data_IF_297757293613
#
_entry.id   IF_297757293613
#
_cell.length_a   1.000
_cell.length_b   1.000
_cell.length_c   1.000
_cell.angle_alpha   90.00
_cell.angle_beta   90.00
_cell.angle_gamma   90.00
#
_symmetry.space_group_name_H-M   'P 1'
#
loop_
_entity.id
_entity.type
_entity.pdbx_description
1 polymer ?
#
# COMPACT_ATOMS: atom_id res chain seq x y z
N UNK A 1 -81.03 -41.46 29.05
CA UNK A 1 -80.02 -41.53 28.23
C UNK A 1 -79.15 -40.47 27.42
N UNK A 2 -77.97 -40.50 27.98
CA UNK A 2 -77.12 -39.55 28.16
C UNK A 2 -75.53 -39.39 26.92
N UNK A 3 -75.79 -38.78 25.90
CA UNK A 3 -74.35 -39.05 25.35
C UNK A 3 -73.59 -38.11 25.28
N UNK A 4 -72.63 -38.86 25.99
CA UNK A 4 -71.22 -37.92 26.29
C UNK A 4 -70.28 -37.57 24.77
N UNK A 5 -70.13 -36.29 24.58
CA UNK A 5 -69.45 -35.94 23.09
C UNK A 5 -67.76 -35.87 24.10
N UNK A 6 -66.72 -36.43 23.13
CA UNK A 6 -65.68 -36.36 23.89
C UNK A 6 -64.73 -35.17 22.56
N UNK A 7 -64.58 -34.20 22.97
CA UNK A 7 -63.99 -33.51 21.84
C UNK A 7 -62.14 -33.70 22.00
N UNK A 8 -61.66 -34.42 21.10
CA UNK A 8 -60.06 -34.45 21.16
C UNK A 8 -59.78 -33.22 20.12
N UNK A 9 -58.53 -32.59 21.37
CA UNK A 9 -57.86 -31.48 20.59
C UNK A 9 -56.59 -31.72 20.32
N UNK A 10 -56.45 -31.50 18.96
CA UNK A 10 -55.58 -31.91 17.93
C UNK A 10 -54.04 -30.64 19.46
N UNK A 11 -53.15 -30.83 19.52
CA UNK A 11 -52.11 -29.80 19.91
C UNK A 11 -51.20 -29.96 18.91
N UNK A 12 -51.16 -28.31 17.81
CA UNK A 12 -50.18 -28.88 16.73
C UNK A 12 -49.51 -27.87 18.04
N UNK A 13 -47.99 -28.90 17.70
CA UNK A 13 -46.71 -28.16 18.19
C UNK A 13 -45.92 -27.63 17.30
N UNK A 14 -46.15 -26.23 17.12
CA UNK A 14 -45.21 -25.49 16.27
C UNK A 14 -43.68 -25.39 16.83
N UNK A 15 -42.81 -26.23 16.24
CA UNK A 15 -41.52 -26.16 16.81
C UNK A 15 -41.15 -25.30 15.89
N UNK A 16 -40.73 -23.77 16.63
CA UNK A 16 -39.90 -22.62 16.35
C UNK A 16 -38.51 -23.33 16.44
N UNK A 17 -37.93 -23.58 15.37
CA UNK A 17 -36.72 -23.73 15.42
C UNK A 17 -36.07 -22.72 15.97
N UNK A 18 -35.34 -22.58 16.45
CA UNK A 18 -34.38 -21.59 17.04
C UNK A 18 -33.45 -21.59 16.17
N UNK A 19 -33.14 -20.57 14.80
CA UNK A 19 -31.86 -19.97 14.31
C UNK A 19 -31.33 -19.72 15.40
N UNK A 20 -30.30 -20.25 15.80
CA UNK A 20 -29.11 -19.56 16.78
C UNK A 20 -28.97 -18.64 15.59
N UNK A 21 -28.53 -17.21 15.80
CA UNK A 21 -27.86 -16.25 15.42
C UNK A 21 -26.76 -16.33 15.31
N UNK A 22 -26.05 -17.01 14.35
CA UNK A 22 -24.84 -17.14 14.06
C UNK A 22 -24.14 -15.55 13.88
N UNK A 23 -23.34 -15.39 14.67
CA UNK A 23 -22.90 -13.53 14.75
C UNK A 23 -22.16 -13.24 13.35
N UNK A 24 -22.89 -12.18 12.61
CA UNK A 24 -22.18 -11.77 11.38
C UNK A 24 -20.16 -12.18 11.47
N UNK A 25 -20.39 -12.58 10.13
CA UNK A 25 -18.90 -12.75 10.19
C UNK A 25 -17.99 -11.61 10.00
N UNK A 26 -16.85 -11.59 10.64
CA UNK A 26 -16.01 -10.57 10.33
C UNK A 26 -14.74 -10.79 9.60
N UNK A 27 -14.45 -10.02 8.42
CA UNK A 27 -13.08 -9.85 8.06
C UNK A 27 -12.66 -8.65 8.70
N UNK A 28 -10.91 -9.10 9.28
CA UNK A 28 -10.09 -8.56 9.71
C UNK A 28 -9.08 -7.91 8.94
N UNK A 29 -9.30 -7.01 8.20
CA UNK A 29 -7.93 -6.59 7.25
C UNK A 29 -7.11 -5.70 7.94
N UNK A 30 -5.81 -5.41 7.57
CA UNK A 30 -4.76 -4.95 7.89
C UNK A 30 -3.93 -4.73 6.76
N UNK A 31 -3.98 -3.13 6.66
CA UNK A 31 -3.40 -3.12 5.42
C UNK A 31 -3.09 -1.22 5.63
N UNK A 32 -2.62 -0.27 4.73
CA UNK A 32 -2.06 1.17 5.05
C UNK A 32 -3.22 1.85 5.20
N UNK A 33 -3.29 3.33 5.53
CA UNK A 33 -4.11 4.07 5.49
C UNK A 33 -4.46 4.76 4.16
N UNK A 34 -6.05 4.90 4.23
CA UNK A 34 -6.55 5.51 3.37
C UNK A 34 -6.11 4.38 2.12
N UNK A 35 -6.15 3.43 2.27
CA UNK A 35 -6.39 2.49 1.06
C UNK A 35 -7.17 1.61 0.84
N UNK A 36 -8.77 1.69 1.14
CA UNK A 36 -10.06 1.85 0.74
C UNK A 36 -10.67 2.31 0.72
N UNK A 37 -11.57 2.83 -0.51
CA UNK A 37 -12.88 3.65 -0.65
C UNK A 37 -14.17 2.88 0.54
N UNK A 38 -14.43 4.18 1.96
CA UNK A 38 -14.79 3.22 2.54
C UNK A 38 -16.51 3.43 2.20
N UNK A 39 -16.89 3.47 1.10
CA UNK A 39 -18.04 3.12 0.33
C UNK A 39 -18.27 1.99 -0.10
N UNK A 40 -16.79 1.53 -0.93
CA UNK A 40 -16.79 0.02 -1.51
C UNK A 40 -16.71 -0.72 0.02
N UNK A 41 -16.41 -0.51 1.07
CA UNK A 41 -16.42 -1.39 2.20
C UNK A 41 -18.03 -1.92 2.58
N UNK A 42 -18.43 -0.67 2.91
CA UNK A 42 -19.81 -0.92 3.40
C UNK A 42 -20.60 -1.79 1.60
N UNK A 43 -20.27 -1.54 0.80
CA UNK A 43 -21.03 -1.99 -0.26
C UNK A 43 -20.56 -3.81 -0.21
N UNK A 44 -19.65 -4.04 0.02
CA UNK A 44 -18.82 -5.80 0.36
C UNK A 44 -19.51 -5.92 1.20
N UNK A 45 -19.95 -5.40 2.78
CA UNK A 45 -20.43 -5.74 3.98
C UNK A 45 -21.91 -5.93 3.16
N UNK A 46 -22.80 -5.02 2.89
CA UNK A 46 -23.79 -5.13 2.17
C UNK A 46 -24.14 -6.74 1.33
N UNK A 47 -23.07 -6.91 0.25
CA UNK A 47 -23.30 -7.78 -0.61
C UNK A 47 -23.04 -9.06 0.15
N UNK A 48 -22.00 -8.88 0.80
CA UNK A 48 -21.53 -10.73 2.03
C UNK A 48 -22.20 -10.50 3.26
N UNK A 49 -23.13 -10.24 3.53
CA UNK A 49 -23.70 -10.43 4.95
C UNK A 49 -22.68 -10.43 5.95
N UNK A 50 -21.89 -9.39 5.90
CA UNK A 50 -20.39 -9.48 6.97
C UNK A 50 -20.25 -7.63 7.58
N UNK A 51 -19.46 -8.09 8.34
CA UNK A 51 -18.58 -6.47 8.69
C UNK A 51 -16.93 -6.94 8.60
N UNK A 52 -16.38 -5.49 8.19
CA UNK A 52 -15.32 -5.17 7.37
C UNK A 52 -14.57 -4.53 8.90
N UNK A 53 -13.15 -4.78 9.62
CA UNK A 53 -12.71 -3.93 10.27
C UNK A 53 -11.25 -4.05 9.72
N UNK A 54 -11.08 -2.67 9.66
CA UNK A 54 -9.67 -2.36 9.23
C UNK A 54 -8.90 -1.73 10.10
N UNK A 55 -7.46 -2.57 10.47
CA UNK A 55 -6.78 -1.76 10.98
C UNK A 55 -5.36 -1.26 10.43
N UNK A 56 -4.59 -0.39 10.71
CA UNK A 56 -3.89 0.30 10.03
C UNK A 56 -2.38 -0.02 10.09
N UNK A 57 -1.37 0.16 9.63
CA UNK A 57 -0.11 -0.06 10.05
C UNK A 57 0.91 1.11 8.83
N UNK A 58 2.03 1.87 9.40
CA UNK A 58 2.73 2.82 9.26
C UNK A 58 4.24 2.23 7.84
N UNK A 59 4.81 0.90 8.63
CA UNK A 59 5.78 0.24 7.82
C UNK A 59 5.50 -1.38 7.69
N UNK A 60 6.13 -1.59 6.80
CA UNK A 60 5.99 -2.95 6.74
C UNK A 60 6.97 -3.79 7.70
N UNK A 61 7.85 -3.07 8.23
CA UNK A 61 8.80 -4.16 9.18
C UNK A 61 7.81 -3.66 10.54
N UNK A 62 7.10 -2.58 10.99
CA UNK A 62 6.07 -2.64 11.75
C UNK A 62 5.15 -3.51 12.23
N UNK A 63 4.41 -4.27 10.96
CA UNK A 63 3.71 -4.82 10.29
C UNK A 63 3.93 -6.23 10.45
N UNK A 64 5.02 -6.20 9.98
CA UNK A 64 5.91 -7.91 10.00
C UNK A 64 6.15 -8.23 11.53
N UNK A 65 6.63 -7.13 12.25
CA UNK A 65 6.99 -7.88 13.54
C UNK A 65 6.16 -8.16 14.51
N UNK A 66 4.88 -7.19 14.28
CA UNK A 66 3.65 -7.87 14.48
C UNK A 66 2.59 -8.72 14.62
N UNK A 67 3.17 -8.99 13.43
CA UNK A 67 2.35 -10.73 12.76
C UNK A 67 3.12 -12.24 13.19
N UNK A 68 4.95 -11.51 13.00
CA UNK A 68 5.31 -12.73 13.69
C UNK A 68 5.42 -12.58 15.21
N UNK A 69 5.27 -11.83 15.60
CA UNK A 69 5.31 -12.20 17.25
C UNK A 69 4.22 -12.49 18.07
N UNK A 70 2.96 -13.17 17.10
CA UNK A 70 1.68 -13.93 16.94
C UNK A 70 0.79 -13.38 17.25
N UNK A 71 0.56 -12.06 17.09
CA UNK A 71 -0.72 -11.39 16.24
C UNK A 71 -1.22 -11.66 15.62
N UNK A 72 -2.42 -12.66 16.20
CA UNK A 72 -3.47 -13.47 15.59
C UNK A 72 -4.51 -12.86 15.20
N UNK A 73 -5.74 -13.18 14.31
CA UNK A 73 -7.23 -12.45 13.98
C UNK A 73 -6.24 -10.97 12.75
N UNK A 74 -6.15 -10.79 12.16
CA UNK A 74 -6.38 -10.09 10.80
C UNK A 74 -6.43 -12.20 9.68
N UNK A 75 -7.39 -11.30 8.66
CA UNK A 75 -7.84 -12.35 7.63
C UNK A 75 -6.89 -11.98 6.38
N UNK A 76 -6.60 -10.25 6.24
CA UNK A 76 -6.15 -10.45 5.26
C UNK A 76 -5.00 -9.36 5.17
N UNK A 77 -4.05 -9.00 4.63
CA UNK A 77 -3.04 -8.05 4.97
C UNK A 77 -2.33 -7.64 3.41
N UNK A 78 -1.87 -6.56 3.83
CA UNK A 78 -1.19 -5.35 2.42
C UNK A 78 0.03 -5.36 2.25
N UNK A 79 1.29 -6.19 2.59
CA UNK A 79 2.66 -6.00 2.50
C UNK A 79 2.90 -5.39 1.08
N UNK A 80 3.54 -4.71 1.05
CA UNK A 80 4.40 -4.54 0.09
C UNK A 80 5.56 -6.07 -0.41
N UNK A 81 5.56 -6.02 -2.01
CA UNK A 81 6.20 -7.40 -2.97
C UNK A 81 6.97 -7.77 -2.19
N UNK A 82 8.60 -6.91 -1.18
CA UNK A 82 9.12 -7.87 -0.77
C UNK A 82 9.36 -8.26 0.29
N UNK A 83 8.24 -7.82 1.07
CA UNK A 83 7.91 -8.33 2.34
C UNK A 83 7.28 -9.32 2.45
N UNK A 84 6.27 -9.73 0.97
CA UNK A 84 5.55 -10.90 0.56
C UNK A 84 6.64 -12.25 0.45
N UNK A 85 7.76 -11.77 -0.37
CA UNK A 85 9.31 -13.08 -0.23
C UNK A 85 9.49 -13.42 1.06
N UNK A 86 9.69 -12.76 2.11
CA UNK A 86 9.70 -13.11 3.42
C UNK A 86 8.85 -13.17 4.53
N UNK A 87 7.65 -13.24 4.34
CA UNK A 87 6.62 -13.85 4.96
C UNK A 87 6.25 -15.33 3.97
N UNK A 88 6.43 -15.93 2.50
CA UNK A 88 5.91 -16.57 2.26
C UNK A 88 7.33 -17.24 3.10
N UNK A 89 8.92 -17.05 2.58
CA UNK A 89 9.34 -18.38 3.15
C UNK A 89 9.64 -18.46 4.62
N UNK A 90 8.53 -17.98 5.10
CA UNK A 90 8.16 -18.39 6.58
C UNK A 90 7.36 -19.01 6.87
N UNK A 91 6.46 -19.44 5.96
CA UNK A 91 5.56 -20.15 6.20
C UNK A 91 4.03 -19.46 6.67
N UNK A 92 4.11 -17.96 6.81
CA UNK A 92 3.39 -17.02 7.00
C UNK A 92 1.96 -16.61 6.39
N UNK A 93 2.23 -17.46 5.12
CA UNK A 93 0.93 -17.09 4.07
C UNK A 93 0.04 -18.46 3.33
N UNK A 94 -0.89 -18.14 3.21
CA UNK A 94 -1.37 -19.27 2.84
C UNK A 94 -1.49 -19.68 1.59
N UNK A 95 -1.79 -20.17 0.37
CA UNK A 95 -2.11 -20.52 -0.89
C UNK A 95 -3.10 -19.80 -0.77
N UNK A 96 -3.31 -19.20 -2.07
CA UNK A 96 -4.87 -18.80 -2.79
C UNK A 96 -5.78 -19.98 -3.83
N UNK A 97 -6.52 -20.11 -3.36
CA UNK A 97 -7.81 -20.48 -4.25
C UNK A 97 -8.12 -19.84 -5.37
N UNK A 98 -7.31 -19.79 -6.56
CA UNK A 98 -7.90 -19.19 -7.75
C UNK A 98 -9.01 -19.39 -8.41
N UNK A 99 -9.54 -20.44 -8.15
CA UNK A 99 -10.96 -20.72 -8.30
C UNK A 99 -12.36 -19.44 -7.36
N UNK A 100 -11.31 -18.94 -6.98
CA UNK A 100 -12.42 -17.89 -6.12
C UNK A 100 -11.88 -16.73 -6.52
N UNK A 101 -10.83 -16.05 -7.33
CA UNK A 101 -10.57 -14.94 -7.92
C UNK A 101 -10.43 -14.88 -9.64
N UNK A 102 -11.73 -14.60 -10.05
CA UNK A 102 -12.17 -14.67 -11.46
C UNK A 102 -11.49 -13.50 -11.83
N UNK A 103 -11.41 -12.12 -11.06
CA UNK A 103 -11.00 -11.44 -11.12
C UNK A 103 -9.69 -10.96 -11.18
N UNK A 104 -8.59 -11.63 -10.47
CA UNK A 104 -7.78 -11.54 -10.60
C UNK A 104 -7.12 -11.66 -12.14
N UNK A 105 -7.24 -12.70 -12.83
CA UNK A 105 -7.06 -12.66 -14.08
C UNK A 105 -6.85 -11.38 -15.25
N UNK A 106 -7.16 -10.34 -14.17
CA UNK A 106 -7.26 -9.13 -14.92
C UNK A 106 -6.20 -8.22 -14.36
N UNK A 107 -5.58 -8.71 -13.95
CA UNK A 107 -4.23 -8.24 -13.10
C UNK A 107 -3.30 -7.90 -14.65
N UNK A 108 -2.61 -6.34 -14.62
CA UNK A 108 -1.73 -6.13 -16.03
C UNK A 108 -0.77 -7.11 -16.07
N UNK A 109 0.06 -7.94 -17.03
CA UNK A 109 0.66 -8.36 -17.00
C UNK A 109 2.17 -7.41 -16.63
N UNK A 110 2.11 -6.50 -17.46
CA UNK A 110 3.35 -5.13 -16.93
C UNK A 110 4.06 -5.49 -15.25
N UNK A 111 2.88 -5.38 -14.37
CA UNK A 111 3.16 -5.05 -12.72
C UNK A 111 3.23 -6.75 -12.82
N UNK A 112 2.48 -7.47 -13.14
CA UNK A 112 2.88 -8.54 -12.81
C UNK A 112 3.98 -9.76 -12.77
N UNK A 113 4.74 -9.09 -14.38
CA UNK A 113 6.25 -9.39 -14.28
C UNK A 113 7.48 -9.10 -12.97
N UNK A 114 6.97 -7.68 -12.48
CA UNK A 114 7.55 -7.23 -11.61
C UNK A 114 7.17 -7.67 -9.83
N UNK A 115 6.45 -8.24 -10.02
CA UNK A 115 5.83 -8.66 -8.70
C UNK A 115 6.29 -9.97 -8.08
N UNK A 116 6.65 -10.21 -7.09
CA UNK A 116 7.57 -11.22 -6.22
C UNK A 116 6.52 -13.13 -6.82
N UNK A 117 5.38 -12.84 -6.51
CA UNK A 117 4.32 -13.94 -6.68
C UNK A 117 3.87 -13.28 -8.21
N UNK A 118 4.64 -13.82 -8.97
CA UNK A 118 4.62 -14.04 -10.61
C UNK A 118 3.25 -14.63 -11.32
N UNK A 119 3.46 -15.78 -10.17
CA UNK A 119 1.78 -16.79 -10.27
C UNK A 119 0.57 -16.36 -9.87
N UNK A 120 0.65 -15.72 -8.93
CA UNK A 120 -0.75 -15.56 -7.89
C UNK A 120 -1.00 -16.34 -7.12
N UNK A 121 0.15 -17.63 -6.41
CA UNK A 121 -0.19 -18.69 -5.79
C UNK A 121 -0.29 -18.23 -4.23
N UNK A 122 0.07 -16.81 -3.61
CA UNK A 122 0.05 -16.76 -2.30
C UNK A 122 -0.23 -15.12 -1.79
N UNK A 123 -0.06 -14.46 -2.97
CA UNK A 123 -0.58 -13.17 -3.08
C UNK A 123 -1.28 -12.72 -4.32
N UNK A 124 -1.77 -11.21 -4.25
CA UNK A 124 -2.46 -10.75 -5.76
C UNK A 124 -1.78 -9.11 -6.03
N UNK A 125 -1.13 -8.67 -6.78
CA UNK A 125 -0.93 -7.26 -7.09
C UNK A 125 -2.48 -6.71 -6.96
N UNK A 126 -1.80 -5.77 -5.77
CA UNK A 126 -3.34 -4.34 -5.45
C UNK A 126 -3.28 -3.37 -5.88
N UNK A 127 -1.75 -2.15 -5.39
CA UNK A 127 -1.95 -0.98 -6.14
C UNK A 127 -0.34 -0.77 -5.96
N UNK A 128 -0.33 -0.29 -7.31
CA UNK A 128 1.20 -0.01 -7.61
C UNK A 128 1.23 1.74 -7.54
N UNK A 129 2.92 1.85 -6.46
CA UNK A 129 3.17 2.80 -5.99
C UNK A 129 4.27 3.63 -6.61
N UNK A 130 4.97 4.59 -6.57
CA UNK A 130 5.93 5.28 -7.22
C UNK A 130 6.32 6.80 -5.60
N UNK A 131 7.32 6.97 -5.74
CA UNK A 131 8.05 7.90 -4.97
C UNK A 131 8.41 8.63 -5.90
N UNK A 132 8.36 10.12 -5.17
CA UNK A 132 8.92 11.11 -5.93
C UNK A 132 8.91 12.25 -4.99
N UNK A 133 9.11 13.41 -5.35
CA UNK A 133 9.28 14.83 -4.96
C UNK A 133 7.79 15.64 -4.88
N UNK A 134 7.60 16.32 -4.03
CA UNK A 134 6.57 16.85 -4.13
C UNK A 134 6.41 17.97 -3.67
N UNK A 135 6.15 19.04 -4.46
CA UNK A 135 6.59 20.96 -3.69
C UNK A 135 5.60 21.52 -3.92
N UNK A 136 5.39 22.90 -3.44
CA UNK A 136 4.62 24.31 -3.53
C UNK A 136 5.38 25.00 -4.41
N UNK A 137 4.31 24.73 -5.86
CA UNK A 137 5.17 25.49 -7.26
C UNK A 137 5.32 26.73 -6.59
N UNK A 138 3.92 28.00 -6.09
CA UNK A 138 4.09 29.07 -5.80
C UNK A 138 5.35 29.53 -4.97
N UNK A 139 6.06 28.76 -3.56
CA UNK A 139 6.74 28.78 -3.04
C UNK A 139 8.64 28.05 -3.31
N UNK A 140 8.55 27.20 -4.08
CA UNK A 140 9.58 26.54 -4.81
C UNK A 140 9.65 27.24 -5.88
N UNK A 141 10.51 28.22 -5.79
CA UNK A 141 11.20 28.34 -7.44
C UNK A 141 12.48 27.83 -8.01
N UNK A 142 12.56 28.03 -9.27
CA UNK A 142 14.00 26.75 -10.03
C UNK A 142 13.94 25.82 -9.29
N UNK A 143 12.35 25.05 -9.42
CA UNK A 143 12.34 23.43 -9.06
C UNK A 143 13.16 22.68 -10.46
N UNK A 144 14.18 21.54 -9.88
CA UNK A 144 14.93 20.76 -10.62
C UNK A 144 13.72 19.28 -10.27
N UNK A 145 13.68 18.26 -11.21
CA UNK A 145 13.58 16.96 -10.73
C UNK A 145 14.11 16.27 -10.91
N UNK A 146 15.01 16.27 -9.67
CA UNK A 146 15.95 15.72 -9.30
C UNK A 146 16.50 14.97 -7.54
N UNK A 147 16.73 14.52 -6.87
CA UNK A 147 16.86 13.98 -5.42
C UNK A 147 18.05 15.32 -4.70
N UNK A 148 18.94 15.70 -5.69
CA UNK A 148 19.76 17.12 -5.22
C UNK A 148 18.99 17.92 -4.87
N UNK A 149 17.65 18.05 -4.58
CA UNK A 149 16.90 19.45 -4.71
C UNK A 149 16.89 19.46 -3.20
N UNK A 150 17.28 18.04 -2.11
CA UNK A 150 17.09 18.44 -0.68
C UNK A 150 18.64 19.16 -0.33
N UNK A 151 19.35 18.78 -1.08
CA UNK A 151 20.72 20.07 -0.71
C UNK A 151 20.09 21.18 -0.74
N UNK A 152 18.83 22.12 -1.57
CA UNK A 152 18.83 23.39 -0.76
C UNK A 152 18.15 23.88 0.70
N UNK A 153 19.95 24.97 0.56
CA UNK A 153 20.23 25.66 2.09
C UNK A 153 18.83 26.91 2.58
N UNK A 154 18.37 26.87 0.98
CA UNK A 154 17.04 28.11 1.24
C UNK A 154 16.39 27.86 1.70
N UNK A 155 15.22 26.49 1.68
CA UNK A 155 14.62 25.45 2.01
C UNK A 155 14.95 24.87 3.56
N UNK A 156 15.87 25.11 4.44
CA UNK A 156 15.94 24.27 5.44
C UNK A 156 15.08 24.34 6.20
N UNK A 157 14.70 23.49 6.76
CA UNK A 157 13.39 22.96 7.76
C UNK A 157 12.19 23.03 7.19
N UNK A 158 12.16 23.25 6.24
CA UNK A 158 10.96 23.22 5.24
C UNK A 158 10.66 21.81 4.33
N UNK A 159 11.87 20.68 4.57
CA UNK A 159 11.78 19.84 3.44
C UNK A 159 11.58 18.48 4.41
N UNK A 160 10.87 17.73 4.00
CA UNK A 160 11.14 16.04 4.51
C UNK A 160 11.16 15.04 3.58
N UNK A 161 12.22 14.63 4.05
CA UNK A 161 12.23 12.67 3.70
C UNK A 161 11.28 11.61 4.39
N UNK A 162 10.96 10.37 3.56
CA UNK A 162 10.15 9.62 4.20
C UNK A 162 11.39 9.03 5.45
N UNK A 163 10.50 8.67 6.77
CA UNK A 163 10.91 8.06 7.41
C UNK A 163 10.78 6.18 7.19
N UNK A 164 10.97 5.52 6.12
CA UNK A 164 11.25 4.76 5.53
C UNK A 164 12.72 4.33 4.90
N UNK A 165 13.63 3.45 5.79
CA UNK A 165 14.65 2.94 4.89
C UNK A 165 14.81 2.78 3.33
N UNK A 166 14.07 1.97 3.03
CA UNK A 166 14.10 1.70 1.88
C UNK A 166 13.91 2.92 0.70
N UNK A 167 13.25 3.26 0.94
CA UNK A 167 12.99 4.62 0.08
C UNK A 167 14.32 5.76 -0.01
N UNK A 168 14.41 6.26 1.09
CA UNK A 168 15.03 7.26 2.05
C UNK A 168 16.87 6.82 1.35
N UNK A 169 17.16 6.00 1.99
CA UNK A 169 18.41 5.21 1.33
C UNK A 169 18.54 5.24 -0.42
N UNK A 170 17.34 4.43 -0.86
CA UNK A 170 17.36 4.36 -2.21
C UNK A 170 17.64 5.12 -2.74
N UNK A 171 16.57 6.70 -2.97
CA UNK A 171 16.67 8.02 -3.36
C UNK A 171 18.21 8.70 -3.28
N UNK A 172 18.91 8.00 -2.52
CA UNK A 172 20.13 8.72 -2.18
C UNK A 172 21.00 7.75 -3.22
N UNK A 173 20.83 6.51 -3.31
CA UNK A 173 21.79 5.24 -4.32
C UNK A 173 21.24 5.47 -5.60
N UNK A 174 20.08 6.06 -5.79
CA UNK A 174 19.81 6.51 -7.39
C UNK A 174 20.55 7.55 -7.65
N UNK A 175 20.55 8.62 -6.74
CA UNK A 175 20.88 10.33 -7.21
C UNK A 175 22.62 10.19 -7.48
N UNK A 176 23.34 8.92 -6.70
CA UNK A 176 24.77 8.48 -6.70
C UNK A 176 24.60 7.52 -8.30
N UNK A 177 23.32 7.21 -8.87
CA UNK A 177 23.89 6.42 -10.30
C UNK A 177 23.66 4.60 -9.82
N UNK A 178 23.39 4.39 -8.55
CA UNK A 178 23.43 3.33 -7.68
C UNK A 178 22.41 2.60 -7.97
N UNK A 179 22.11 1.75 -8.43
CA UNK A 179 20.63 0.37 -8.05
C UNK A 179 20.22 0.69 -6.37
N UNK A 180 18.96 1.45 -6.40
CA UNK A 180 18.45 1.23 -4.98
C UNK A 180 18.25 -0.20 -4.15
N UNK A 181 18.75 -0.98 -4.84
CA UNK A 181 18.76 -2.14 -4.43
C UNK A 181 20.20 -3.10 -4.06
N UNK A 182 21.12 -2.23 -3.69
CA UNK A 182 22.42 -2.44 -4.11
C UNK A 182 23.04 -2.76 -2.58
N UNK A 183 23.66 -4.04 -2.72
CA UNK A 183 24.30 -4.41 -1.24
C UNK A 183 25.56 -4.30 -1.00
N UNK A 184 26.30 -3.12 -1.95
CA UNK A 184 27.90 -3.37 -1.67
C UNK A 184 27.92 -1.98 -0.72
N UNK A 185 28.21 -2.64 0.23
CA UNK A 185 29.28 -1.93 1.58
C UNK A 185 29.59 -0.38 1.24
N UNK A 186 30.42 -0.31 0.24
CA UNK A 186 31.11 1.07 0.04
C UNK A 186 29.53 1.80 -0.56
N UNK A 187 28.92 1.34 -1.67
CA UNK A 187 27.78 2.33 -2.28
C UNK A 187 26.72 2.88 -1.46
N UNK A 188 26.65 1.58 -0.23
CA UNK A 188 25.94 1.88 1.12
C UNK A 188 26.27 3.36 1.78
N UNK A 189 27.40 3.54 2.48
CA UNK A 189 28.43 4.15 3.15
C UNK A 189 28.18 5.57 1.98
N UNK A 190 28.65 5.27 0.63
CA UNK A 190 28.34 6.85 0.20
C UNK A 190 27.44 7.42 -0.39
N UNK A 191 26.03 6.72 0.04
CA UNK A 191 24.54 6.47 -0.15
C UNK A 191 24.50 7.36 1.20
N UNK A 192 24.50 6.98 2.53
CA UNK A 192 24.75 7.37 4.08
C UNK A 192 25.13 8.63 3.83
N UNK A 193 26.54 9.34 3.53
CA UNK A 193 26.28 10.35 3.24
C UNK A 193 26.15 11.25 2.65
N UNK A 194 25.33 11.08 1.83
CA UNK A 194 24.50 11.64 1.37
C UNK A 194 23.26 12.17 1.77
N UNK A 195 22.72 11.05 2.31
CA UNK A 195 21.38 11.63 3.11
C UNK A 195 22.26 12.39 4.75
N UNK A 196 23.23 11.87 4.81
CA UNK A 196 23.28 12.58 6.40
C UNK A 196 23.57 14.16 5.85
N UNK A 197 23.97 14.23 4.48
CA UNK A 197 24.01 16.01 3.88
C UNK A 197 22.37 16.82 3.63
N UNK A 198 21.89 15.58 3.03
CA UNK A 198 20.49 15.96 3.16
C UNK A 198 19.46 16.50 4.10
N UNK A 199 19.97 15.55 5.46
CA UNK A 199 19.38 15.80 6.63
C UNK A 199 19.66 17.21 7.28
N UNK A 200 20.89 17.91 7.21
CA UNK A 200 21.03 19.23 7.18
C UNK A 200 19.93 20.10 7.51
N UNK A 201 19.28 19.99 5.93
CA UNK A 201 18.29 20.86 5.50
C UNK A 201 16.95 20.10 6.21
N UNK A 202 16.45 18.77 6.15
CA UNK A 202 15.33 18.66 7.00
C UNK A 202 14.77 18.92 7.85
N UNK A 203 13.24 19.07 8.33
CA UNK A 203 12.76 18.91 9.24
C UNK A 203 12.87 17.86 10.19
N UNK A 204 12.70 16.76 9.33
CA UNK A 204 12.30 15.66 10.06
C UNK A 204 12.37 14.50 9.22
N UNK A 205 12.34 13.21 9.36
CA UNK A 205 11.68 11.99 8.58
C UNK A 205 10.30 11.89 9.26
N UNK A 206 9.63 11.48 8.10
CA UNK A 206 8.12 11.54 8.58
C UNK A 206 7.39 10.87 7.39
N UNK A 207 6.14 9.92 7.89
CA UNK A 207 5.65 8.91 6.92
C UNK A 207 4.39 9.65 6.86
N UNK A 208 3.35 10.20 7.81
CA UNK A 208 2.07 10.34 8.03
C UNK A 208 1.80 11.82 7.78
N UNK A 209 2.34 12.63 8.36
CA UNK A 209 2.38 14.11 8.46
C UNK A 209 2.55 14.72 7.39
N UNK A 210 3.56 14.58 6.57
CA UNK A 210 3.91 15.09 5.18
C UNK A 210 3.08 15.59 4.15
N UNK A 211 2.08 14.61 4.10
CA UNK A 211 0.58 14.82 3.73
C UNK A 211 0.05 16.42 3.89
N UNK A 212 -0.46 16.07 5.28
CA UNK A 212 -1.00 17.25 5.75
C UNK A 212 -0.06 18.47 6.06
N UNK A 213 1.23 18.43 6.34
CA UNK A 213 2.43 19.29 6.49
C UNK A 213 2.22 20.02 4.91
N UNK A 214 2.66 19.62 3.15
CA UNK A 214 2.51 19.98 2.62
C UNK A 214 1.58 20.83 1.80
N UNK A 215 0.25 20.42 2.01
CA UNK A 215 -1.21 21.04 2.27
C UNK A 215 -1.08 22.17 2.59
N UNK A 216 -0.92 22.13 4.13
CA UNK A 216 -0.94 23.40 4.98
C UNK A 216 -0.28 24.50 4.62
N UNK A 217 1.27 24.74 3.55
CA UNK A 217 2.27 24.82 3.56
C UNK A 217 3.59 24.72 5.15
N UNK A 218 3.75 23.91 5.95
CA UNK A 218 4.31 23.84 6.71
C UNK A 218 5.73 23.30 6.27
N UNK A 219 5.29 22.46 5.36
CA UNK A 219 6.50 21.53 4.13
C UNK A 219 6.52 22.43 3.26
N UNK A 220 7.58 22.41 2.16
CA UNK A 220 7.31 23.30 1.00
C UNK A 220 7.98 21.98 0.27
N UNK A 221 8.89 21.24 0.56
CA UNK A 221 9.15 19.91 -0.41
C UNK A 221 9.28 18.44 0.40
N UNK A 222 8.81 17.80 -0.06
CA UNK A 222 8.64 16.49 0.53
C UNK A 222 9.22 15.14 -0.31
N UNK A 223 9.60 14.20 0.26
CA UNK A 223 9.66 13.15 -0.43
C UNK A 223 8.66 12.30 -0.17
N UNK A 224 7.78 12.01 -0.93
CA UNK A 224 6.33 11.10 -0.38
C UNK A 224 5.86 10.26 -2.04
N UNK A 225 5.09 9.26 -1.18
CA UNK A 225 4.18 8.82 -2.27
C UNK A 225 3.29 9.59 -3.04
N UNK A 226 3.37 9.12 -4.28
CA UNK A 226 3.09 9.75 -5.50
C UNK A 226 1.19 9.57 -5.17
N UNK A 227 0.18 8.29 -4.86
CA UNK A 227 -0.71 8.81 -4.39
C UNK A 227 -1.47 9.57 -3.38
N UNK A 228 -0.63 9.15 -2.35
CA UNK A 228 -0.88 10.58 -1.35
C UNK A 228 -0.41 11.86 -1.15
N UNK A 229 0.09 12.09 -1.84
CA UNK A 229 0.59 13.07 -2.73
C UNK A 229 -0.52 13.67 -3.54
N UNK A 230 -1.01 12.39 -4.87
CA UNK A 230 -1.89 13.54 -5.05
C UNK A 230 -3.46 13.76 -4.75
N UNK A 231 -3.70 12.64 -4.01
CA UNK A 231 -4.87 12.87 -2.56
C UNK A 231 -4.85 14.49 -2.26
N UNK A 232 -4.00 14.77 -1.79
CA UNK A 232 -3.94 16.57 -1.47
C UNK A 232 -3.96 17.05 -1.78
N UNK A 233 -3.18 16.85 -3.42
CA UNK A 233 -3.16 17.88 -4.24
C UNK A 233 -4.71 18.21 -5.06
N UNK A 234 -5.57 17.37 -4.88
CA UNK A 234 -7.58 17.79 -5.44
C UNK A 234 -8.22 19.01 -4.30
N UNK A 235 -7.29 19.05 -2.96
CA UNK A 235 -7.58 20.21 -1.92
C UNK A 235 -6.74 21.48 -2.58
N UNK A 236 -5.14 21.03 -2.93
CA UNK A 236 -4.63 22.36 -3.02
C UNK A 236 -3.23 22.00 -4.42
N UNK A 237 -4.23 22.66 -5.54
CA UNK A 237 -3.70 22.62 -6.81
C UNK A 237 -2.05 23.64 -6.71
N UNK A 238 -1.57 24.06 -5.54
CA UNK A 238 -0.23 24.59 -5.26
C UNK A 238 0.81 23.90 -5.76
N UNK A 239 0.38 22.40 -4.85
CA UNK A 239 1.22 21.00 -5.38
C UNK A 239 1.52 20.81 -6.17
N UNK A 240 2.54 20.43 -6.50
CA UNK A 240 3.41 19.63 -7.93
C UNK A 240 3.98 18.87 -7.34
N UNK A 241 3.77 17.18 -8.54
CA UNK A 241 4.86 16.28 -7.88
C UNK A 241 5.43 15.88 -9.16
N UNK A 242 6.59 15.44 -8.99
CA UNK A 242 7.51 15.07 -10.18
C UNK A 242 8.33 13.75 -9.50
N UNK A 243 8.45 13.06 -10.60
CA UNK A 243 9.85 11.92 -10.13
C UNK A 243 11.21 12.50 -10.57
N UNK A 244 11.83 12.36 -10.10
CA UNK A 244 13.10 12.78 -9.87
C UNK A 244 14.18 11.90 -11.21
N UNK A 245 14.71 12.96 -12.08
CA UNK A 245 15.50 12.16 -12.99
C UNK A 245 16.42 10.90 -13.22
N UNK A 246 17.12 11.05 -12.00
CA UNK A 246 17.31 10.16 -11.77
C UNK A 246 16.57 8.71 -11.50
N UNK A 247 15.24 8.42 -11.56
CA UNK A 247 14.43 8.04 -11.28
C UNK A 247 14.23 7.56 -9.62
N UNK A 248 13.37 6.82 -9.12
CA UNK A 248 12.87 6.25 -7.94
C UNK A 248 12.04 5.07 -8.08
N UNK A 249 12.04 4.31 -6.54
CA UNK A 249 11.02 3.43 -6.66
C UNK A 249 9.64 3.60 -7.27
N UNK A 250 9.07 2.02 -7.64
CA UNK A 250 8.83 1.85 -7.85
C UNK A 250 7.63 0.05 -7.47
N UNK A 251 6.75 0.72 -6.10
CA UNK A 251 6.25 -0.81 -5.59
C UNK A 251 5.27 -1.21 -5.63
N UNK A 252 4.94 -2.51 -5.55
CA UNK A 252 3.40 -2.98 -5.67
C UNK A 252 3.38 -3.78 -4.49
N UNK A 253 2.10 -3.36 -3.88
CA UNK A 253 1.82 -3.67 -2.63
C UNK A 253 0.68 -4.80 -2.85
N UNK A 254 0.75 -5.72 -2.35
CA UNK A 254 -0.06 -7.18 -2.58
C UNK A 254 -0.96 -7.61 -1.43
N UNK A 255 -2.41 -7.94 -1.45
CA UNK A 255 -3.36 -8.91 -0.83
C UNK A 255 -2.87 -10.45 -0.39
N UNK A 256 -2.65 -10.34 0.44
CA UNK A 256 -2.45 -11.77 1.22
C UNK A 256 -3.47 -12.40 2.22
N UNK A 257 -2.96 -13.64 2.56
CA UNK A 257 -4.29 -14.43 3.12
C UNK A 257 -2.94 -14.68 4.23
N UNK A 258 -3.06 -14.34 5.70
CA UNK A 258 -1.77 -14.80 6.80
C UNK A 258 -2.40 -16.66 6.87
N UNK A 259 -1.15 -17.26 7.24
CA UNK A 259 -1.67 -18.20 7.38
C UNK A 259 -2.34 -19.09 8.92
N UNK A 260 -2.86 -18.10 9.89
CA UNK A 260 -3.81 -18.15 10.95
C UNK A 260 -4.97 -17.27 10.52
N UNK A 261 -5.30 -16.89 9.16
CA UNK A 261 -6.42 -16.42 8.86
C UNK A 261 -7.73 -17.38 9.19
N UNK A 262 -8.48 -16.94 9.59
CA UNK A 262 -9.94 -17.82 10.05
C UNK A 262 -11.50 -17.28 9.09
N UNK A 263 -11.22 -16.17 8.71
CA UNK A 263 -12.27 -16.00 7.31
C UNK A 263 -11.59 -16.11 5.91
N UNK A 264 -11.14 -17.53 5.87
CA UNK A 264 -10.43 -17.36 4.28
C UNK A 264 -11.30 -16.89 3.13
N UNK A 265 -12.84 -17.70 2.77
CA UNK A 265 -13.35 -17.51 2.10
C UNK A 265 -13.86 -15.77 1.79
N UNK A 266 -13.94 -15.51 2.84
CA UNK A 266 -13.92 -13.74 3.09
C UNK A 266 -13.00 -12.82 2.46
N UNK A 267 -11.76 -13.33 3.07
CA UNK A 267 -10.78 -12.88 2.33
C UNK A 267 -10.77 -12.93 0.96
N UNK A 268 -10.49 -14.02 0.63
CA UNK A 268 -11.05 -14.02 -1.21
C UNK A 268 -12.25 -13.31 -1.86
N UNK A 269 -13.06 -13.59 -1.20
CA UNK A 269 -14.04 -13.04 -1.65
C UNK A 269 -13.77 -11.34 -1.57
N UNK A 270 -13.54 -11.00 -0.96
CA UNK A 270 -12.93 -9.27 -0.65
C UNK A 270 -11.82 -9.10 -1.84
N UNK A 271 -10.39 -10.19 -1.68
CA UNK A 271 -9.24 -10.01 -3.04
C UNK A 271 -10.37 -10.01 -4.01
N UNK A 272 -11.11 -10.52 -4.91
CA UNK A 272 -12.01 -10.85 -5.35
C UNK A 272 -12.83 -9.28 -6.33
N UNK A 273 -13.55 -9.29 -5.19
CA UNK A 273 -14.09 -7.71 -5.34
C UNK A 273 -13.64 -6.62 -5.70
N UNK A 274 -12.53 -6.11 -4.93
CA UNK A 274 -11.00 -4.92 -4.94
C UNK A 274 -10.90 -5.39 -6.53
N UNK A 275 -11.09 -6.35 -7.04
CA UNK A 275 -9.90 -6.71 -8.49
C UNK A 275 -11.68 -6.63 -9.15
N UNK A 276 -12.93 -6.43 -9.14
CA UNK A 276 -13.77 -6.07 -10.04
C UNK A 276 -13.69 -4.89 -10.60
N UNK A 277 -13.34 -4.81 -12.13
CA UNK A 277 -13.05 -3.55 -12.58
C UNK A 277 -13.74 -2.27 -12.33
N UNK A 278 -14.78 -2.19 -12.49
CA UNK A 278 -15.56 -1.17 -11.27
C UNK A 278 -15.40 -0.45 -10.18
N UNK A 279 -14.80 -1.70 -9.23
CA UNK A 279 -14.68 -1.65 -8.10
C UNK A 279 -13.21 -1.60 -7.75
N UNK A 280 -12.24 -1.90 -8.66
CA UNK A 280 -10.57 -1.09 -9.26
C UNK A 280 -10.77 0.30 -9.27
N UNK A 281 -11.77 0.58 -10.83
CA UNK A 281 -11.24 1.64 -11.08
C UNK A 281 -12.05 3.43 -9.79
N UNK A 282 -13.27 2.51 -9.36
CA UNK A 282 -13.63 3.72 -8.46
C UNK A 282 -12.78 3.96 -6.92
N UNK A 283 -12.29 2.88 -6.46
CA UNK A 283 -10.70 3.03 -5.97
C UNK A 283 -9.74 3.81 -5.86
N UNK A 284 -9.29 3.01 -7.57
CA UNK A 284 -8.34 3.86 -7.93
C UNK A 284 -8.16 5.87 -7.84
N UNK A 285 -9.70 5.97 -8.34
CA UNK A 285 -10.14 7.33 -8.15
C UNK A 285 -10.37 8.10 -6.83
N UNK A 286 -10.26 7.29 -5.69
CA UNK A 286 -10.36 7.51 -4.38
C UNK A 286 -8.99 7.92 -4.14
N UNK A 287 -8.10 6.67 -3.87
CA UNK A 287 -6.85 6.70 -3.46
C UNK A 287 -5.41 7.44 -4.15
N UNK A 288 -6.11 7.46 -5.77
CA UNK A 288 -4.85 7.65 -6.11
C UNK A 288 -3.56 6.89 -6.43
N UNK A 289 -3.53 5.40 -6.49
CA UNK A 289 -2.95 4.55 -6.60
C UNK A 289 -3.48 3.90 -8.01
N UNK A 290 -2.62 3.48 -9.12
CA UNK A 290 -2.97 2.22 -9.61
C UNK A 290 -3.14 1.25 -9.57
N UNK A 291 -4.79 0.98 -9.48
CA UNK A 291 -4.81 -0.71 -9.19
C UNK A 291 -4.45 -1.53 -10.75
N UNK A 292 -3.67 -2.34 -10.99
CA UNK A 292 -3.36 -3.00 -12.02
C UNK A 292 -4.18 -3.61 -12.15
N UNK A 293 -5.03 -3.49 -12.74
CA UNK A 293 -5.92 -4.04 -13.48
C UNK A 293 -6.31 -3.43 -15.14
N UNK A 294 -6.13 -4.31 -15.81
CA UNK A 294 -6.66 -3.76 -17.58
C UNK A 294 -8.10 -3.32 -17.87
N UNK A 295 -8.81 -4.13 -17.15
CA UNK A 295 -10.22 -3.29 -17.72
C UNK A 295 -10.67 -2.29 -17.03
N UNK A 296 -9.96 -2.18 -15.48
CA UNK A 296 -9.99 -0.78 -14.95
C UNK A 296 -9.66 0.25 -15.83
N UNK A 297 -8.32 0.28 -16.41
CA UNK A 297 -8.16 1.77 -17.22
C UNK A 297 -9.31 2.31 -18.19
N UNK A 298 -10.03 1.57 -18.58
CA UNK A 298 -10.95 2.24 -19.84
C UNK A 298 -11.82 3.09 -18.72
N UNK A 299 -12.21 2.41 -17.55
CA UNK A 299 -13.11 3.03 -16.38
C UNK A 299 -12.38 4.65 -16.09
N UNK A 300 -11.60 4.47 -16.16
CA UNK A 300 -10.83 5.97 -15.06
C UNK A 300 -11.43 7.51 -16.07
N UNK A 301 -11.03 7.98 -14.92
CA UNK A 301 -11.72 9.69 -15.74
C UNK A 301 -10.09 10.21 -16.45
N UNK A 302 -10.72 10.76 -17.53
CA UNK A 302 -9.27 11.78 -17.93
C UNK A 302 -7.86 12.38 -16.65
N UNK A 303 -8.17 12.75 -15.82
CA UNK A 303 -7.53 13.42 -15.07
C UNK A 303 -6.48 12.27 -14.67
N UNK A 304 -6.84 11.30 -14.23
CA UNK A 304 -6.22 10.13 -13.87
C UNK A 304 -5.83 9.25 -14.80
N UNK A 305 -6.45 9.32 -15.84
CA UNK A 305 -5.21 8.35 -17.29
C UNK A 305 -4.13 9.70 -17.29
N UNK A 306 -4.41 10.54 -17.27
CA UNK A 306 -3.35 12.07 -17.72
C UNK A 306 -2.21 12.45 -16.67
N UNK A 307 -2.70 11.60 -15.57
CA UNK A 307 -1.52 11.79 -14.42
C UNK A 307 -0.35 10.85 -14.55
N UNK A 308 1.02 12.13 -14.69
CA UNK A 308 2.40 11.47 -14.67
C UNK A 308 2.21 10.86 -13.22
N UNK A 309 2.18 10.77 -11.80
CA UNK A 309 2.22 10.41 -10.90
C UNK A 309 1.70 8.96 -10.60
N UNK A 310 -0.41 8.45 -11.78
CA UNK A 310 -0.42 7.27 -11.59
C UNK A 310 0.22 6.65 -12.90
N UNK A 311 0.12 7.57 -13.93
CA UNK A 311 0.51 6.27 -15.34
C UNK A 311 2.03 7.02 -16.04
N UNK A 312 2.84 6.38 -15.07
CA UNK A 312 4.58 7.06 -15.59
C UNK A 312 5.01 6.61 -16.71
N UNK A 313 5.12 7.64 -17.57
CA UNK A 313 5.84 7.90 -19.20
C UNK A 313 7.22 6.73 -19.24
N UNK A 314 7.32 6.38 -20.50
CA UNK A 314 7.75 4.75 -20.21
C UNK A 314 9.77 5.35 -20.27
N UNK A 315 9.81 6.39 -20.43
CA UNK A 315 11.05 6.91 -20.32
C UNK A 315 11.58 7.68 -18.60
N UNK A 316 10.33 7.66 -18.08
CA UNK A 316 10.72 7.94 -16.57
C UNK A 316 10.52 6.40 -15.86
N UNK A 317 9.83 5.43 -16.29
CA UNK A 317 9.43 4.16 -15.82
C UNK A 317 11.15 3.38 -16.00
N UNK A 318 11.55 3.29 -17.10
CA UNK A 318 12.63 3.05 -17.35
C UNK A 318 13.82 3.43 -16.16
N UNK A 319 13.92 4.33 -15.54
CA UNK A 319 14.78 4.56 -14.90
C UNK A 319 14.80 4.58 -13.69
N UNK A 320 13.25 4.09 -13.41
CA UNK A 320 13.07 3.42 -11.92
C UNK A 320 13.12 2.05 -11.76
N UNK A 321 13.19 1.50 -10.09
CA UNK A 321 13.39 0.03 -9.88
C UNK A 321 12.36 -0.21 -8.81
N UNK A 322 11.97 -1.66 -9.05
CA UNK A 322 11.15 -2.18 -7.57
C UNK A 322 12.11 -2.77 -6.51
N UNK A 323 11.62 -2.44 -5.61
CA UNK A 323 12.25 -3.18 -4.48
C UNK A 323 12.70 -4.60 -4.36
N UNK A 324 13.62 -5.40 -4.41
CA UNK A 324 13.75 -6.39 -3.82
C UNK A 324 14.45 -6.97 -3.05
N UNK A 325 14.13 -8.30 -2.62
CA UNK A 325 14.06 -8.98 -1.43
C UNK A 325 15.88 -8.71 -0.93
N UNK A 326 16.46 -8.19 0.00
CA UNK A 326 17.93 -8.10 -0.06
C UNK A 326 18.27 -9.44 1.04
N UNK A 327 17.24 -9.98 1.34
CA UNK A 327 17.58 -11.81 2.44
C UNK A 327 18.90 -11.22 3.24
N UNK A 328 19.95 -12.11 3.68
CA UNK A 328 20.69 -11.95 4.89
C UNK A 328 21.55 -10.73 4.42
N UNK A 329 21.63 -9.76 3.30
CA UNK A 329 22.23 -8.74 3.38
C UNK A 329 21.38 -7.39 3.68
N UNK A 330 20.12 -7.47 4.26
CA UNK A 330 19.35 -6.35 5.22
C UNK A 330 19.85 -5.77 6.11
N UNK A 331 20.50 -6.75 6.89
CA UNK A 331 21.27 -6.09 8.30
C UNK A 331 22.33 -5.03 7.77
N UNK A 332 22.99 -4.60 6.59
CA UNK A 332 23.53 -3.74 6.09
C UNK A 332 22.93 -2.53 5.68
N UNK A 333 21.54 -2.54 5.78
CA UNK A 333 20.83 -1.14 5.40
C UNK A 333 20.21 -0.79 6.77
N UNK A 334 19.45 -1.97 7.58
CA UNK A 334 19.40 -1.48 8.99
C UNK A 334 20.35 -0.70 9.57
N UNK A 335 21.91 -1.42 9.43
CA UNK A 335 22.86 -0.55 10.18
C UNK A 335 22.84 1.00 9.60
N UNK A 336 23.03 1.10 8.60
CA UNK A 336 23.16 2.39 7.69
C UNK A 336 21.91 3.21 8.25
N UNK A 337 20.78 2.63 7.92
CA UNK A 337 19.68 3.78 8.41
C UNK A 337 19.41 4.15 10.29
N UNK A 338 20.03 2.80 11.03
CA UNK A 338 19.82 3.69 12.43
C UNK A 338 21.35 4.23 12.47
N UNK A 339 22.62 4.35 12.09
CA UNK A 339 23.42 5.23 11.69
C UNK A 339 22.87 6.82 11.64
N UNK A 340 22.04 6.96 10.08
CA UNK A 340 21.27 8.06 9.56
C UNK A 340 20.80 8.47 10.73
N UNK A 341 19.91 7.94 11.76
CA UNK A 341 18.67 8.30 12.53
C UNK A 341 19.53 8.59 13.98
N UNK A 342 20.44 8.37 14.50
CA UNK A 342 21.36 8.64 15.47
C UNK A 342 22.18 9.68 15.24
N UNK A 343 22.90 9.88 13.98
CA UNK A 343 23.49 11.43 13.75
C UNK A 343 22.34 12.88 14.14
N UNK A 344 23.75 13.38 14.98
CA UNK A 344 22.54 14.97 14.98
C UNK A 344 22.69 15.55 14.38
#
# INVERSE_FOLDING_TARGET
MKAKFFFLAAALTAAFACRGKTGEATLHVYTWADYVKPELVARFEAENACRVVIDTFDSNEAMYAKVKAGATGYDLITPTSYMVSLMFGQGMLQPLDKNLLPNASRVDPEYLAIAIDKTMDHSVPYMITNTGVAYLASKVSNFEPSWAVFDRADLKGRMVMLNDMRETVGAALKFLGYSLNSTNPEELEKAKAVVLGWKKNLAKFENEQYKTGIASGEFLLVHGYSGDILQVQVENEDIAFAMPREGGAISCDDLVIPAAAKEVKLAHAFINFLHDPKVAAENTEFIQYLCPNTDAYPLLGEKIKSNPGVFLAPEVKAKCEVFADLGDKNGLWVKVWDEIKAAK
#
